data_IF_041789773227
#
_entry.id   IF_041789773227
#
_cell.length_a   1.000
_cell.length_b   1.000
_cell.length_c   1.000
_cell.angle_alpha   90.00
_cell.angle_beta   90.00
_cell.angle_gamma   90.00
#
_symmetry.space_group_name_H-M   'P 1'
#
loop_
_entity.id
_entity.type
_entity.pdbx_description
1 polymer ?
#
# COMPACT_ATOMS: atom_id res chain seq x y z
N UNK A 1 5.88 -10.28 11.89
CA UNK A 1 4.41 -9.80 12.60
C UNK A 1 3.23 -9.11 11.52
N UNK A 2 2.23 -9.15 11.38
CA UNK A 2 1.51 -8.52 10.25
C UNK A 2 0.71 -7.06 10.65
N UNK A 3 1.11 -5.83 10.12
CA UNK A 3 0.59 -4.78 10.16
C UNK A 3 -1.06 -4.68 8.81
N UNK A 4 -1.88 -4.23 9.06
CA UNK A 4 -3.26 -4.31 8.29
C UNK A 4 -4.06 -2.62 8.62
N UNK A 5 -4.16 -2.34 6.88
CA UNK A 5 -4.98 -1.37 7.27
C UNK A 5 -6.43 -1.87 5.90
N UNK A 6 -7.19 -0.93 6.19
CA UNK A 6 -8.48 -0.93 5.35
C UNK A 6 -9.10 0.41 5.43
N UNK A 7 -9.66 0.41 3.66
CA UNK A 7 -10.68 1.72 3.60
C UNK A 7 -11.97 0.94 2.88
N UNK A 8 -12.64 1.36 3.58
CA UNK A 8 -13.85 0.80 3.04
C UNK A 8 -14.58 1.64 2.33
N UNK A 9 -15.50 1.53 1.38
CA UNK A 9 -16.21 2.44 0.32
C UNK A 9 -15.84 3.59 -0.41
N UNK A 10 -14.22 2.58 -1.25
CA UNK A 10 -13.45 3.60 -2.14
C UNK A 10 -14.36 3.48 -3.62
N UNK A 11 -14.12 4.84 -3.83
CA UNK A 11 -14.44 5.48 -5.10
C UNK A 11 -14.33 5.02 -6.27
N UNK A 12 -15.08 3.79 -6.67
CA UNK A 12 -14.75 3.22 -8.12
C UNK A 12 -15.20 1.39 -8.23
N UNK A 13 -14.61 0.98 -9.33
CA UNK A 13 -14.98 -0.25 -9.49
C UNK A 13 -13.75 -1.12 -8.83
N UNK A 14 -14.04 -2.23 -8.34
CA UNK A 14 -12.84 -3.06 -7.33
C UNK A 14 -11.99 -3.67 -8.72
N UNK A 15 -12.51 -3.31 -9.90
CA UNK A 15 -11.62 -4.47 -10.61
C UNK A 15 -10.47 -3.67 -11.09
N UNK A 16 -11.05 -2.38 -11.00
CA UNK A 16 -9.76 -1.17 -10.87
C UNK A 16 -8.61 -1.12 -10.14
N UNK A 17 -8.90 -1.27 -9.16
CA UNK A 17 -8.27 -1.82 -7.84
C UNK A 17 -7.56 -2.59 -7.94
N UNK A 18 -7.48 -3.56 -7.99
CA UNK A 18 -7.28 -5.14 -8.21
C UNK A 18 -6.27 -5.21 -9.42
N UNK A 19 -6.27 -4.31 -10.46
CA UNK A 19 -5.04 -4.21 -11.12
C UNK A 19 -4.19 -3.62 -10.74
N UNK A 20 -4.47 -2.61 -9.42
CA UNK A 20 -2.97 -1.98 -9.14
C UNK A 20 -2.68 -2.85 -7.88
N UNK A 21 -3.32 -2.95 -7.05
CA UNK A 21 -2.70 -3.90 -6.09
C UNK A 21 -2.09 -5.40 -6.59
N UNK A 22 -2.47 -5.80 -7.67
CA UNK A 22 -1.43 -7.25 -8.53
C UNK A 22 0.00 -6.53 -8.82
N UNK A 23 -0.17 -5.59 -8.91
CA UNK A 23 1.42 -5.10 -9.48
C UNK A 23 2.19 -4.92 -8.49
N UNK A 24 1.82 -4.64 -7.24
CA UNK A 24 2.51 -4.20 -5.76
C UNK A 24 2.41 -5.71 -4.45
N UNK A 25 1.63 -6.69 -5.72
CA UNK A 25 1.74 -7.75 -3.90
C UNK A 25 3.12 -8.56 -4.40
N UNK A 26 3.55 -8.93 -2.74
CA UNK A 26 5.12 -9.07 -2.83
C UNK A 26 5.91 -8.44 -3.31
N UNK A 27 6.08 -7.11 -3.47
CA UNK A 27 6.84 -5.90 -3.53
C UNK A 27 7.48 -5.94 -2.21
N UNK A 28 8.60 -4.96 -2.37
CA UNK A 28 9.12 -4.51 -1.36
C UNK A 28 8.70 -3.33 -0.56
N UNK A 29 8.14 -2.86 0.41
CA UNK A 29 7.68 -1.31 0.62
C UNK A 29 8.50 -0.26 -0.43
N UNK A 30 9.36 0.15 -0.29
CA UNK A 30 10.26 0.57 -1.18
C UNK A 30 9.80 0.54 -2.69
N UNK A 31 9.88 -0.64 -3.44
CA UNK A 31 9.57 -1.04 -4.41
C UNK A 31 7.96 -0.67 -4.90
N UNK A 32 7.24 -0.76 -3.99
CA UNK A 32 5.40 -0.58 -4.22
C UNK A 32 5.03 0.97 -4.18
N UNK A 33 5.88 1.53 -3.56
CA UNK A 33 5.92 2.94 -3.01
C UNK A 33 6.17 3.76 -4.66
N UNK A 34 7.42 3.21 -5.27
CA UNK A 34 7.76 3.83 -6.86
C UNK A 34 6.93 3.01 -7.84
N UNK A 35 6.25 1.91 -7.58
CA UNK A 35 5.28 1.90 -8.50
C UNK A 35 3.95 1.98 -8.71
N UNK A 36 3.52 2.57 -7.34
CA UNK A 36 2.60 3.64 -6.86
C UNK A 36 2.34 5.09 -7.97
N UNK A 37 3.58 5.41 -7.41
CA UNK A 37 3.93 7.47 -7.47
C UNK A 37 4.08 7.08 -8.97
N UNK A 38 4.86 6.22 -10.02
CA UNK A 38 4.87 6.49 -11.37
C UNK A 38 3.33 5.97 -12.39
N UNK A 39 2.73 4.76 -11.23
CA UNK A 39 1.13 4.62 -11.76
C UNK A 39 0.41 5.73 -12.29
N UNK A 40 0.15 5.48 -13.93
CA UNK A 40 -0.88 6.97 -14.12
C UNK A 40 -2.33 6.10 -13.64
N UNK A 41 -2.70 5.03 -12.93
CA UNK A 41 -3.98 5.12 -12.57
C UNK A 41 -4.44 5.93 -11.54
N UNK A 42 -5.57 6.22 -11.25
CA UNK A 42 -6.29 7.41 -10.47
C UNK A 42 -5.88 6.50 -9.33
N UNK A 43 -6.77 5.28 -9.23
CA UNK A 43 -6.55 4.13 -8.19
C UNK A 43 -5.35 4.17 -7.63
N UNK A 44 -4.12 4.30 -7.36
CA UNK A 44 -3.04 4.20 -7.47
C UNK A 44 -2.23 5.55 -6.20
N UNK A 45 -3.26 6.17 -6.24
CA UNK A 45 -3.18 7.79 -5.11
C UNK A 45 -3.87 7.41 -4.04
N UNK A 46 -5.14 6.27 -4.20
CA UNK A 46 -5.57 5.63 -2.67
C UNK A 46 -5.00 4.62 -2.47
N UNK A 47 -4.52 3.77 -3.09
CA UNK A 47 -3.52 2.23 -2.64
C UNK A 47 -2.41 2.80 -2.03
N UNK A 48 -1.53 4.62 -2.52
CA UNK A 48 -0.41 4.56 -1.47
C UNK A 48 -0.62 5.18 -0.84
N UNK A 49 -2.20 6.06 -0.48
CA UNK A 49 -2.52 5.96 0.84
C UNK A 49 -2.63 5.14 2.05
N UNK A 50 -3.36 4.21 1.52
CA UNK A 50 -3.48 2.77 1.90
C UNK A 50 -2.40 2.41 2.81
N UNK A 51 -1.35 2.28 1.77
CA UNK A 51 -0.39 1.45 1.90
C UNK A 51 0.60 2.23 3.45
N UNK A 52 0.68 3.79 2.90
CA UNK A 52 1.08 4.81 4.32
C UNK A 52 0.37 4.41 5.55
N UNK A 53 -0.87 4.02 5.70
CA UNK A 53 -1.61 4.00 7.01
C UNK A 53 -1.42 2.67 7.29
N UNK A 54 -0.90 1.47 6.75
CA UNK A 54 -0.61 0.09 6.90
C UNK A 54 0.82 0.56 7.68
N UNK A 55 1.46 1.18 6.86
CA UNK A 55 3.08 1.64 7.65
C UNK A 55 2.99 2.33 9.45
N UNK A 56 2.19 3.32 8.80
CA UNK A 56 1.99 3.77 10.16
C UNK A 56 1.48 3.16 11.37
N UNK A 57 0.39 2.14 11.02
CA UNK A 57 -0.10 1.16 11.72
C UNK A 57 0.73 -0.16 12.42
N UNK A 58 2.68 -0.21 11.60
CA UNK A 58 3.18 -0.92 12.06
C UNK A 58 4.28 -0.08 12.89
N UNK A 59 4.13 0.87 12.87
CA UNK A 59 5.20 1.81 13.76
C UNK A 59 4.65 2.46 15.15
N UNK A 60 3.40 2.33 15.03
CA UNK A 60 2.59 2.38 16.24
C UNK A 60 2.40 1.18 17.11
N UNK A 61 2.25 -0.22 16.40
CA UNK A 61 2.81 -1.41 17.65
C UNK A 61 4.29 -1.70 17.84
N UNK A 62 5.22 -1.33 17.28
CA UNK A 62 6.86 -1.86 17.67
C UNK A 62 7.45 -0.66 17.27
N UNK A 63 7.10 0.38 16.78
CA UNK A 63 8.49 1.26 17.29
C UNK A 63 8.88 1.89 15.46
N UNK A 64 10.22 2.07 16.29
CA UNK A 64 11.04 2.13 14.68
C UNK A 64 11.51 0.07 14.11
N UNK A 65 11.49 0.54 13.05
CA UNK A 65 11.95 -0.55 12.16
C UNK A 65 12.00 -0.65 10.65
N UNK A 66 13.07 -0.98 10.29
CA UNK A 66 13.27 -1.13 8.77
C UNK A 66 12.40 -1.13 8.03
N UNK A 67 11.64 0.04 6.94
CA UNK A 67 10.71 -0.60 5.82
C UNK A 67 12.29 -1.08 4.42
N UNK A 68 12.59 -1.46 4.41
CA UNK A 68 13.55 -2.41 3.36
C UNK A 68 13.52 -3.51 3.61
N UNK A 69 12.87 -3.83 4.55
CA UNK A 69 13.00 -5.36 5.33
C UNK A 69 11.04 -6.00 5.27
N UNK A 70 10.31 -4.80 4.95
CA UNK A 70 8.63 -5.08 5.09
C UNK A 70 8.36 -5.46 3.48
N UNK A 71 7.22 -6.65 3.08
CA UNK A 71 6.99 -7.09 1.95
C UNK A 71 5.34 -7.12 2.14
#
# INVERSE_FOLDING_TARGET
MEAKARVRNLRGSARKARLVLDLIRGKSVPEAQKILFFSKKRVAADVAKLLNSALANAEHKEGKFDTENMF
#
